data_IF_713758073360
#
_entry.id   IF_713758073360
#
_cell.length_a   1.000
_cell.length_b   1.000
_cell.length_c   1.000
_cell.angle_alpha   90.00
_cell.angle_beta   90.00
_cell.angle_gamma   90.00
#
_symmetry.space_group_name_H-M   'P 1'
#
loop_
_entity.id
_entity.type
_entity.pdbx_description
1 polymer ?
#
# COMPACT_ATOMS: atom_id res chain seq x y z
N UNK A 1 -64.06 70.87 -19.40
CA UNK A 1 -64.23 69.40 -19.78
C UNK A 1 -62.75 69.12 -20.01
N UNK A 2 -62.18 68.57 -18.49
CA UNK A 2 -61.71 67.04 -18.93
C UNK A 2 -61.14 66.39 -19.75
N UNK A 3 -60.55 65.61 -19.66
CA UNK A 3 -60.05 64.38 -19.40
C UNK A 3 -59.10 63.97 -18.96
N UNK A 4 -58.86 63.59 -17.93
CA UNK A 4 -57.98 62.79 -17.18
C UNK A 4 -57.90 61.40 -17.98
N UNK A 5 -56.52 60.57 -17.98
CA UNK A 5 -56.69 59.44 -18.22
C UNK A 5 -56.45 58.84 -19.78
N UNK A 6 -55.60 58.16 -19.96
CA UNK A 6 -55.08 57.06 -20.07
C UNK A 6 -52.94 56.47 -20.25
N UNK A 7 -52.43 56.33 -19.63
CA UNK A 7 -51.75 55.48 -19.88
C UNK A 7 -50.14 56.37 -19.42
N UNK A 8 -49.88 56.14 -17.95
CA UNK A 8 -48.59 56.02 -17.50
C UNK A 8 -47.97 54.27 -17.58
N UNK A 9 -48.31 54.25 -19.28
CA UNK A 9 -47.62 53.37 -19.63
C UNK A 9 -45.96 53.28 -19.20
N UNK A 10 -46.08 52.84 -17.60
CA UNK A 10 -44.54 52.37 -17.66
C UNK A 10 -43.91 51.42 -18.81
N UNK A 11 -43.32 51.76 -19.64
CA UNK A 11 -42.15 51.07 -20.45
C UNK A 11 -41.54 50.22 -18.80
N UNK A 12 -41.58 49.32 -18.60
CA UNK A 12 -40.62 48.41 -17.90
C UNK A 12 -40.07 47.65 -18.59
N UNK A 13 -39.04 48.21 -18.98
CA UNK A 13 -37.98 48.28 -19.64
C UNK A 13 -37.62 47.37 -19.33
N UNK A 14 -37.37 45.81 -19.57
CA UNK A 14 -37.14 44.78 -19.22
C UNK A 14 -35.47 44.43 -18.82
N UNK A 15 -34.88 45.46 -19.70
CA UNK A 15 -33.56 45.21 -19.39
C UNK A 15 -32.98 46.27 -18.11
N UNK A 16 -34.24 47.39 -18.10
CA UNK A 16 -33.68 47.96 -16.53
C UNK A 16 -34.07 47.54 -15.71
N UNK A 17 -34.92 46.62 -15.29
CA UNK A 17 -35.52 45.70 -14.53
C UNK A 17 -34.34 44.53 -14.15
N UNK A 18 -33.70 44.28 -15.51
CA UNK A 18 -32.43 43.01 -15.56
C UNK A 18 -31.03 43.76 -14.33
N UNK A 19 -31.13 44.70 -15.44
CA UNK A 19 -29.92 45.88 -14.53
C UNK A 19 -30.12 45.89 -13.06
N UNK A 20 -31.57 46.30 -12.95
CA UNK A 20 -31.47 46.76 -10.95
C UNK A 20 -31.64 45.34 -10.53
N UNK A 21 -32.02 44.10 -11.15
CA UNK A 21 -31.80 42.60 -10.39
C UNK A 21 -30.15 42.28 -9.96
N UNK A 22 -29.55 42.86 -11.27
CA UNK A 22 -28.40 42.35 -11.08
C UNK A 22 -27.38 43.14 -10.48
N UNK A 23 -27.63 44.58 -10.60
CA UNK A 23 -26.83 45.78 -9.48
C UNK A 23 -27.20 45.30 -7.65
N UNK A 24 -28.87 44.93 -7.73
CA UNK A 24 -29.23 44.85 -6.45
C UNK A 24 -28.71 43.59 -5.81
N UNK A 25 -28.37 42.62 -6.64
CA UNK A 25 -27.96 41.04 -6.30
C UNK A 25 -26.30 40.87 -5.86
N UNK A 26 -26.12 42.36 -6.82
CA UNK A 26 -24.58 42.63 -6.88
C UNK A 26 -24.01 43.18 -4.93
N UNK A 27 -24.74 44.01 -5.27
CA UNK A 27 -24.89 45.22 -3.88
C UNK A 27 -24.78 44.00 -2.48
N UNK A 28 -25.84 43.39 -2.86
CA UNK A 28 -25.88 42.35 -1.77
C UNK A 28 -25.30 41.39 -1.58
N UNK A 29 -24.75 40.67 -2.44
CA UNK A 29 -24.00 39.47 -2.51
C UNK A 29 -22.54 39.32 -2.50
N UNK A 30 -21.68 40.79 -3.13
CA UNK A 30 -20.63 41.23 -3.99
C UNK A 30 -20.01 40.67 -2.53
N UNK A 31 -19.70 40.76 -1.09
CA UNK A 31 -18.63 40.23 -0.48
C UNK A 31 -19.34 39.27 0.16
N UNK A 32 -19.81 37.74 -0.10
CA UNK A 32 -20.30 36.27 0.36
C UNK A 32 -19.39 35.91 -1.07
N UNK A 33 -19.99 36.71 -2.43
CA UNK A 33 -19.33 35.97 -3.49
C UNK A 33 -17.81 36.06 -3.65
N UNK A 34 -17.22 37.28 -3.22
CA UNK A 34 -16.14 37.50 -3.62
C UNK A 34 -14.96 36.75 -2.74
N UNK A 35 -15.61 36.75 -1.19
CA UNK A 35 -15.03 35.76 -0.12
C UNK A 35 -14.70 34.57 -0.57
N UNK A 36 -16.19 33.85 -1.14
CA UNK A 36 -16.21 32.58 -1.65
C UNK A 36 -15.61 31.91 -2.56
N UNK A 37 -15.44 32.60 -3.56
CA UNK A 37 -14.09 33.26 -4.54
C UNK A 37 -12.80 32.79 -3.80
N UNK A 38 -12.81 33.77 -3.20
CA UNK A 38 -11.24 33.76 -2.79
C UNK A 38 -10.97 32.54 -1.76
N UNK A 39 -11.88 32.16 -1.15
CA UNK A 39 -11.48 30.74 -0.66
C UNK A 39 -11.37 29.09 -1.60
N UNK A 40 -12.30 29.72 -2.89
CA UNK A 40 -11.78 28.40 -3.82
C UNK A 40 -10.24 28.38 -4.25
N UNK A 41 -9.68 30.15 -4.47
CA UNK A 41 -8.95 30.42 -5.05
C UNK A 41 -7.82 29.46 -4.09
N UNK A 42 -7.38 30.21 -3.23
CA UNK A 42 -6.41 29.97 -2.69
C UNK A 42 -6.64 28.15 -2.18
N UNK A 43 -7.85 27.39 -2.01
CA UNK A 43 -7.81 25.92 -1.77
C UNK A 43 -6.87 25.26 -3.17
N UNK A 44 -7.41 25.92 -4.18
CA UNK A 44 -6.85 25.27 -5.47
C UNK A 44 -5.49 25.85 -5.81
N UNK A 45 -4.79 27.14 -5.17
CA UNK A 45 -3.35 27.46 -5.38
C UNK A 45 -2.73 26.27 -4.34
N UNK A 46 -3.31 25.98 -3.19
CA UNK A 46 -2.63 25.37 -2.60
C UNK A 46 -2.93 23.68 -2.87
N UNK A 47 -3.63 23.45 -3.25
CA UNK A 47 -3.48 21.89 -4.39
C UNK A 47 -2.73 22.44 -5.11
N UNK A 48 -2.98 23.02 -5.77
CA UNK A 48 -1.86 23.11 -7.57
C UNK A 48 -0.22 22.69 -6.89
N UNK A 49 0.18 23.84 -5.63
CA UNK A 49 1.80 23.80 -5.07
C UNK A 49 1.72 22.30 -4.19
N UNK A 50 1.03 21.94 -3.60
CA UNK A 50 0.91 20.63 -2.54
C UNK A 50 1.02 19.65 -3.93
N UNK A 51 0.61 19.31 -4.94
CA UNK A 51 0.66 18.06 -5.52
C UNK A 51 2.19 18.26 -6.75
N UNK A 52 2.14 19.92 -7.31
CA UNK A 52 3.74 20.12 -8.07
C UNK A 52 4.71 20.08 -6.66
N UNK A 53 4.54 19.88 -5.11
CA UNK A 53 5.62 19.78 -4.91
C UNK A 53 6.21 18.02 -4.44
N UNK A 54 5.04 17.59 -4.44
CA UNK A 54 4.85 15.98 -4.28
C UNK A 54 4.71 15.22 -5.53
N UNK A 55 5.26 15.89 -6.25
CA UNK A 55 5.16 15.73 -7.94
C UNK A 55 6.87 15.27 -8.12
N UNK A 56 7.62 16.24 -7.41
CA UNK A 56 8.67 16.37 -7.48
C UNK A 56 9.84 15.87 -6.94
N UNK A 57 9.10 15.88 -5.48
CA UNK A 57 9.45 14.77 -3.86
C UNK A 57 9.26 13.36 -4.78
N UNK A 58 8.40 12.79 -5.55
CA UNK A 58 8.63 11.20 -6.11
C UNK A 58 9.38 11.25 -6.96
N UNK A 59 9.87 12.61 -7.63
CA UNK A 59 10.51 11.91 -9.21
C UNK A 59 12.32 12.12 -8.48
N UNK A 60 12.47 13.12 -7.64
CA UNK A 60 14.14 12.87 -7.03
C UNK A 60 13.69 11.07 -6.00
N UNK A 61 12.50 10.57 -5.07
CA UNK A 61 12.72 9.63 -4.58
C UNK A 61 13.02 8.47 -5.47
N UNK A 62 12.45 8.42 -6.44
CA UNK A 62 11.93 7.43 -7.69
C UNK A 62 13.52 7.36 -8.32
N UNK A 63 14.46 8.25 -8.38
CA UNK A 63 15.56 8.12 -8.95
C UNK A 63 16.41 7.34 -8.18
N UNK A 64 16.76 8.29 -7.20
CA UNK A 64 17.68 7.20 -5.82
C UNK A 64 17.06 6.12 -5.63
N UNK A 65 16.17 5.22 -5.56
CA UNK A 65 15.21 4.17 -5.40
C UNK A 65 15.74 3.32 -6.93
N UNK A 66 15.72 4.10 -7.97
CA UNK A 66 16.12 3.01 -9.34
C UNK A 66 17.79 2.97 -8.75
N UNK A 67 18.53 3.79 -8.15
CA UNK A 67 20.05 3.71 -7.97
C UNK A 67 20.48 2.68 -7.40
N UNK A 68 19.59 2.16 -5.89
CA UNK A 68 19.50 1.17 -5.04
C UNK A 68 19.15 -0.01 -5.52
N UNK A 69 18.28 0.04 -6.61
CA UNK A 69 17.89 -1.38 -6.83
C UNK A 69 18.76 -1.88 -8.20
N UNK A 70 19.34 -1.10 -8.62
CA UNK A 70 20.95 -1.29 -9.71
C UNK A 70 21.64 -1.66 -9.09
N UNK A 71 21.80 -1.38 -7.70
CA UNK A 71 23.25 -1.98 -6.74
C UNK A 71 22.86 -3.15 -6.17
N UNK A 72 21.21 -3.28 -6.11
CA UNK A 72 20.66 -4.76 -5.56
C UNK A 72 21.00 -5.87 -6.37
N UNK A 73 20.52 -5.42 -7.74
CA UNK A 73 20.59 -6.09 -9.01
C UNK A 73 22.06 -6.89 -9.27
N UNK A 74 23.01 -6.17 -8.65
CA UNK A 74 24.73 -6.37 -8.81
C UNK A 74 25.36 -6.85 -7.82
N UNK A 75 24.35 -7.52 -6.83
CA UNK A 75 24.42 -7.80 -4.78
C UNK A 75 25.43 -7.11 -4.40
N UNK A 76 25.16 -5.55 -4.47
CA UNK A 76 25.94 -4.97 -3.66
C UNK A 76 24.81 -4.28 -2.54
N UNK A 77 24.25 -5.33 -2.00
CA UNK A 77 23.25 -5.32 -0.63
C UNK A 77 23.71 -4.03 0.51
N UNK A 78 24.92 -4.06 0.79
CA UNK A 78 24.81 -2.86 1.97
C UNK A 78 24.83 -1.64 1.33
N UNK A 79 25.23 -1.15 0.07
CA UNK A 79 25.28 0.35 -0.56
C UNK A 79 23.78 0.37 -1.03
N UNK A 80 23.07 -0.37 -1.40
CA UNK A 80 21.55 -0.41 -1.97
C UNK A 80 20.92 -0.28 -0.21
N UNK A 81 21.24 -0.62 0.57
CA UNK A 81 20.55 -0.67 1.95
C UNK A 81 20.27 0.48 2.39
N UNK A 82 21.65 1.40 1.71
CA UNK A 82 22.20 2.89 2.49
C UNK A 82 21.21 3.57 1.91
N UNK A 83 21.04 3.49 0.19
CA UNK A 83 20.39 4.40 -0.51
C UNK A 83 18.77 4.46 -0.19
N UNK A 84 18.22 2.95 -0.10
CA UNK A 84 16.77 2.62 0.14
C UNK A 84 16.65 3.18 1.90
N UNK A 85 17.33 2.98 2.61
CA UNK A 85 17.22 4.38 4.33
C UNK A 85 17.02 5.62 3.48
N UNK A 86 17.97 6.12 3.11
CA UNK A 86 17.94 7.62 2.87
C UNK A 86 16.38 8.07 1.81
N UNK A 87 16.32 6.82 0.96
CA UNK A 87 14.96 7.26 0.64
C UNK A 87 13.41 7.06 1.06
N UNK A 88 13.85 6.14 2.23
CA UNK A 88 12.57 6.35 2.92
C UNK A 88 12.29 6.96 3.99
N UNK A 89 13.77 7.97 4.79
CA UNK A 89 14.22 8.70 5.52
C UNK A 89 13.24 10.03 4.96
N UNK A 90 14.29 10.52 3.87
CA UNK A 90 14.00 11.56 3.27
C UNK A 90 12.59 12.09 2.38
N UNK A 91 12.21 11.09 2.02
CA UNK A 91 11.11 10.56 0.74
C UNK A 91 9.66 10.02 1.70
N UNK A 92 9.57 9.72 3.02
CA UNK A 92 8.80 8.74 3.43
C UNK A 92 7.44 9.12 3.13
N UNK A 93 7.03 9.81 2.73
CA UNK A 93 5.41 10.55 2.35
C UNK A 93 4.88 10.21 1.06
N UNK A 94 6.19 9.61 -0.03
CA UNK A 94 6.01 9.58 -1.39
C UNK A 94 5.85 7.97 -2.12
N UNK A 95 5.14 7.46 -2.87
CA UNK A 95 5.29 6.27 -3.31
C UNK A 95 6.61 5.66 -3.34
N UNK A 96 7.65 6.01 -3.67
CA UNK A 96 9.29 5.77 -3.80
C UNK A 96 9.76 5.67 -2.72
N UNK A 97 9.25 6.41 -1.41
CA UNK A 97 9.67 6.48 -0.35
C UNK A 97 8.99 5.06 0.31
N UNK A 98 8.24 4.56 0.01
CA UNK A 98 7.28 3.72 0.92
C UNK A 98 7.80 2.00 0.42
N UNK A 99 8.12 2.18 -1.10
CA UNK A 99 8.48 0.69 -1.77
C UNK A 99 9.86 0.75 -1.17
N UNK A 100 10.93 1.53 -1.01
CA UNK A 100 11.91 1.87 -0.12
C UNK A 100 12.07 1.24 0.90
N UNK A 101 11.12 0.55 1.89
CA UNK A 101 11.01 -0.22 2.62
C UNK A 101 11.27 -1.78 2.06
N UNK A 102 10.06 -2.20 1.36
CA UNK A 102 10.37 -3.39 0.41
C UNK A 102 11.57 -3.69 -0.08
N UNK A 103 12.12 -2.51 -0.58
CA UNK A 103 13.77 -2.45 -1.43
C UNK A 103 14.79 -3.21 0.03
N UNK A 104 14.64 -2.36 0.60
CA UNK A 104 15.86 -2.28 1.70
C UNK A 104 15.41 -3.63 2.69
N UNK A 105 14.17 -4.40 2.95
CA UNK A 105 14.32 -5.23 3.73
C UNK A 105 14.46 -6.80 2.61
N UNK A 106 14.45 -6.46 1.03
CA UNK A 106 14.91 -7.22 -0.23
C UNK A 106 16.38 -7.12 0.28
N UNK A 107 17.38 -6.09 0.75
CA UNK A 107 18.20 -6.03 0.53
C UNK A 107 19.27 -6.96 1.64
N UNK A 108 18.39 -6.76 3.17
CA UNK A 108 18.38 -7.31 4.43
C UNK A 108 18.76 -8.53 4.18
N UNK A 109 17.82 -8.99 3.52
CA UNK A 109 17.01 -10.60 3.30
C UNK A 109 18.11 -11.48 2.46
N UNK A 110 19.19 -10.72 1.33
CA UNK A 110 20.04 -11.82 0.67
C UNK A 110 21.19 -11.37 1.12
N UNK A 111 21.74 -9.87 2.45
CA UNK A 111 22.44 -10.10 3.32
C UNK A 111 22.46 -10.83 4.43
N UNK A 112 21.67 -11.88 4.94
CA UNK A 112 21.42 -12.34 5.55
C UNK A 112 20.75 -11.68 7.24
N UNK A 113 20.33 -10.78 7.34
CA UNK A 113 19.99 -9.95 8.07
C UNK A 113 18.50 -10.03 7.75
N UNK A 114 17.88 -11.31 8.27
CA UNK A 114 16.26 -11.62 8.79
C UNK A 114 15.86 -10.54 9.61
N UNK A 115 16.37 -10.35 10.73
CA UNK A 115 15.79 -9.36 11.38
C UNK A 115 15.23 -8.26 10.81
N UNK A 116 16.38 -7.48 10.71
CA UNK A 116 15.75 -6.26 9.61
C UNK A 116 14.86 -6.18 8.19
N UNK A 117 15.32 -7.45 7.66
CA UNK A 117 14.42 -7.93 6.15
C UNK A 117 12.57 -7.87 7.08
N UNK A 118 12.79 -8.65 7.98
CA UNK A 118 11.15 -8.77 8.29
C UNK A 118 10.89 -7.35 8.90
N UNK A 119 11.34 -6.19 10.04
CA UNK A 119 11.18 -5.02 9.91
C UNK A 119 10.84 -4.28 8.91
N UNK A 120 11.35 -4.09 8.02
CA UNK A 120 11.57 -3.55 6.57
C UNK A 120 10.46 -3.79 5.77
N UNK A 121 10.20 -5.53 5.56
CA UNK A 121 8.65 -5.75 4.80
C UNK A 121 7.30 -5.14 5.59
N UNK A 122 7.76 -5.52 7.34
CA UNK A 122 6.36 -4.95 8.49
C UNK A 122 6.04 -3.62 8.03
N UNK A 123 7.37 -2.97 7.87
CA UNK A 123 6.90 -1.31 7.56
C UNK A 123 6.01 -0.98 5.96
N UNK A 124 6.85 -1.32 4.92
CA UNK A 124 6.05 -1.58 3.52
C UNK A 124 4.52 -1.99 3.94
N UNK A 125 4.08 -3.15 4.14
CA UNK A 125 3.02 -3.67 4.48
C UNK A 125 1.90 -2.80 5.62
N UNK A 126 2.36 -1.95 6.47
CA UNK A 126 1.99 -1.08 7.29
C UNK A 126 1.06 0.03 6.03
N UNK A 127 1.56 0.23 4.99
CA UNK A 127 1.27 0.62 4.18
C UNK A 127 0.43 0.72 3.17
N UNK A 128 0.83 -0.62 2.35
CA UNK A 128 0.10 -1.37 0.81
C UNK A 128 -0.40 -2.58 1.92
N UNK A 129 -1.39 -2.65 1.49
CA UNK A 129 -2.12 -3.97 2.40
C UNK A 129 -2.63 -4.72 1.49
N UNK A 130 -2.72 -4.00 0.13
CA UNK A 130 -3.59 -5.55 -0.59
C UNK A 130 -3.04 -5.19 -1.85
N UNK A 131 -3.23 -6.17 -3.05
CA UNK A 131 -2.50 -6.39 -4.66
C UNK A 131 -1.34 -7.17 -4.69
N UNK A 132 -1.15 -7.45 -5.59
CA UNK A 132 -0.03 -8.52 -6.16
C UNK A 132 0.99 -7.77 -5.58
N UNK A 133 1.84 -6.69 -5.66
CA UNK A 133 3.23 -6.59 -5.19
C UNK A 133 3.13 -6.75 -3.49
N UNK A 134 1.33 -6.27 -2.80
CA UNK A 134 1.82 -6.41 -1.53
C UNK A 134 1.65 -8.16 -1.05
N UNK A 135 0.77 -9.55 -1.57
CA UNK A 135 1.45 -10.02 -1.45
C UNK A 135 2.28 -11.21 -1.56
N UNK A 136 3.05 -10.62 -2.45
CA UNK A 136 4.31 -11.14 -2.96
C UNK A 136 5.62 -10.54 -1.62
N UNK A 137 5.12 -9.18 -1.39
CA UNK A 137 6.36 -8.49 0.12
C UNK A 137 5.50 -9.45 0.97
N UNK A 138 4.28 -10.08 1.05
CA UNK A 138 3.62 -10.52 2.25
C UNK A 138 4.18 -12.24 2.31
N UNK A 139 4.94 -12.60 1.32
CA UNK A 139 5.80 -14.01 1.42
C UNK A 139 7.07 -13.58 1.42
N UNK A 140 7.72 -13.05 0.66
CA UNK A 140 9.02 -12.56 1.36
C UNK A 140 8.80 -12.42 3.22
N UNK A 141 8.17 -11.60 4.00
CA UNK A 141 8.43 -11.38 4.92
C UNK A 141 8.05 -12.59 6.11
N UNK A 142 6.94 -13.52 5.42
CA UNK A 142 7.00 -15.06 6.12
C UNK A 142 8.18 -15.72 5.92
N UNK A 143 9.15 -15.57 5.13
CA UNK A 143 10.47 -16.24 5.22
C UNK A 143 11.23 -15.61 6.14
N UNK A 144 11.14 -14.38 5.57
CA UNK A 144 12.22 -13.83 6.80
C UNK A 144 11.94 -13.71 8.26
N UNK A 145 10.58 -13.65 8.42
CA UNK A 145 10.27 -14.24 9.44
C UNK A 145 10.67 -15.26 10.31
N UNK A 146 10.35 -16.26 9.51
CA UNK A 146 11.43 -18.04 9.99
C UNK A 146 12.37 -17.74 10.13
N UNK A 147 13.20 -17.48 9.01
CA UNK A 147 14.95 -17.19 9.12
C UNK A 147 14.97 -16.28 10.23
N UNK A 148 14.41 -15.41 11.04
CA UNK A 148 14.69 -14.90 11.60
C UNK A 148 14.06 -15.44 12.96
N UNK A 149 13.96 -16.31 13.16
CA UNK A 149 13.92 -17.13 14.56
C UNK A 149 12.50 -16.90 14.70
N UNK A 150 11.16 -16.18 14.46
CA UNK A 150 9.93 -15.72 14.62
C UNK A 150 8.90 -17.05 13.62
N UNK A 151 8.93 -18.49 14.30
CA UNK A 151 8.25 -19.09 13.49
C UNK A 151 7.04 -18.82 13.48
N UNK A 152 6.28 -18.75 15.10
CA UNK A 152 5.37 -18.17 15.35
C UNK A 152 4.27 -17.25 14.34
N UNK A 153 4.93 -16.00 14.03
CA UNK A 153 4.51 -14.83 13.16
C UNK A 153 4.28 -15.49 11.52
N UNK A 154 5.25 -16.40 11.52
CA UNK A 154 5.51 -16.86 10.24
C UNK A 154 4.66 -17.75 9.73
N UNK A 155 4.07 -18.93 10.71
CA UNK A 155 3.07 -19.53 10.69
C UNK A 155 2.16 -19.37 10.02
N UNK A 156 1.44 -17.98 11.28
CA UNK A 156 0.33 -16.87 11.20
C UNK A 156 0.13 -16.77 9.48
N UNK A 157 1.73 -16.29 9.30
CA UNK A 157 1.69 -15.56 8.04
C UNK A 157 1.16 -16.82 6.47
N UNK A 158 2.04 -17.30 6.62
CA UNK A 158 2.31 -18.47 5.91
C UNK A 158 0.12 -19.10 5.56
N UNK A 159 -0.12 -19.43 6.51
CA UNK A 159 -1.48 -19.76 6.59
C UNK A 159 -2.33 -18.81 6.38
N UNK A 160 -2.00 -17.70 5.95
CA UNK A 160 -3.29 -16.23 5.36
C UNK A 160 -2.55 -16.24 3.82
N UNK A 161 -1.99 -16.76 3.78
CA UNK A 161 -0.88 -17.05 1.67
C UNK A 161 -1.80 -18.23 1.22
N UNK A 162 -2.08 -19.10 1.67
CA UNK A 162 -2.88 -19.90 0.91
C UNK A 162 -4.24 -19.65 0.19
N UNK A 163 -4.08 -20.24 -0.92
CA UNK A 163 -5.05 -19.78 -2.38
C UNK A 163 -5.04 -18.52 -2.27
N UNK A 164 -3.35 -17.20 -2.01
CA UNK A 164 -3.52 -16.53 -2.72
C UNK A 164 -2.38 -16.49 -3.73
N UNK A 165 -1.76 -17.45 -4.38
CA UNK A 165 -1.08 -17.64 -5.52
C UNK A 165 -1.39 -18.96 -5.83
N UNK A 166 -0.60 -19.50 -6.76
CA UNK A 166 -0.64 -20.64 -7.15
C UNK A 166 -0.40 -22.61 -6.59
N UNK A 167 -1.25 -23.67 -6.88
CA UNK A 167 -1.41 -24.66 -5.91
C UNK A 167 -0.34 -24.77 -5.17
N UNK A 168 0.81 -25.20 -6.16
CA UNK A 168 2.35 -25.37 -5.18
C UNK A 168 2.85 -24.58 -4.09
N UNK A 169 2.50 -23.28 -4.61
CA UNK A 169 2.72 -22.20 -3.82
C UNK A 169 1.86 -22.32 -2.42
N UNK A 170 0.70 -22.69 -2.51
CA UNK A 170 0.13 -23.22 -1.44
C UNK A 170 -0.14 -24.32 -0.75
N UNK A 171 0.84 -25.06 -1.61
CA UNK A 171 1.32 -26.15 -0.91
C UNK A 171 2.58 -26.20 -0.40
N UNK A 172 3.26 -25.32 -0.49
CA UNK A 172 4.50 -24.90 0.44
C UNK A 172 4.38 -23.86 1.28
N UNK A 173 3.59 -23.45 1.39
CA UNK A 173 3.37 -22.12 2.33
C UNK A 173 2.91 -23.09 3.66
N UNK A 174 1.80 -24.33 3.43
CA UNK A 174 0.96 -25.11 4.38
C UNK A 174 2.21 -26.12 5.03
N UNK A 175 3.47 -26.70 4.00
CA UNK A 175 4.48 -27.38 4.50
C UNK A 175 5.47 -26.32 5.40
N UNK A 176 5.46 -24.92 4.96
CA UNK A 176 6.24 -23.91 5.88
C UNK A 176 5.89 -23.51 7.19
N UNK A 177 3.89 -23.35 7.31
CA UNK A 177 3.39 -23.58 8.56
C UNK A 177 3.83 -24.64 9.07
N UNK A 178 3.47 -25.97 8.98
CA UNK A 178 4.12 -27.27 9.57
C UNK A 178 5.13 -27.33 10.07
N UNK A 179 6.22 -26.83 9.57
CA UNK A 179 7.69 -26.41 9.92
C UNK A 179 7.95 -25.82 11.12
N UNK A 180 7.15 -24.50 11.09
CA UNK A 180 7.23 -23.39 11.98
C UNK A 180 6.69 -24.25 13.15
N UNK A 181 5.47 -24.68 12.90
CA UNK A 181 4.51 -25.74 14.30
C UNK A 181 5.34 -26.20 15.09
N UNK A 182 6.39 -27.16 14.07
CA UNK A 182 7.61 -28.27 15.04
C UNK A 182 8.50 -27.37 15.21
N UNK A 183 8.90 -26.62 15.28
CA UNK A 183 10.30 -25.63 15.84
C UNK A 183 9.46 -25.31 17.17
N UNK A 184 8.11 -25.06 16.94
CA UNK A 184 7.49 -24.61 18.55
C UNK A 184 6.71 -25.63 19.27
N UNK A 185 7.35 -27.00 19.16
CA UNK A 185 6.45 -27.75 19.52
C UNK A 185 4.98 -28.02 19.44
N UNK A 186 4.51 -27.73 18.43
CA UNK A 186 3.44 -27.69 18.51
C UNK A 186 2.84 -28.77 17.05
N UNK A 187 2.98 -29.99 18.26
CA UNK A 187 2.89 -31.01 16.80
C UNK A 187 1.72 -31.61 16.42
N UNK A 188 0.39 -31.20 16.97
CA UNK A 188 -1.07 -31.17 16.74
C UNK A 188 -0.95 -30.26 15.38
N UNK A 189 -0.56 -28.92 15.59
CA UNK A 189 -0.80 -27.98 14.60
C UNK A 189 -0.14 -28.38 13.22
N UNK A 190 1.12 -28.78 13.59
CA UNK A 190 1.80 -29.34 12.30
C UNK A 190 1.37 -30.36 11.61
N UNK A 191 0.37 -31.27 12.53
CA UNK A 191 0.09 -32.43 11.66
C UNK A 191 -1.38 -32.10 11.18
N UNK A 192 -2.25 -31.08 11.68
CA UNK A 192 -3.25 -30.45 10.70
C UNK A 192 -3.07 -29.98 9.54
N UNK A 193 -1.76 -28.95 9.34
CA UNK A 193 -1.17 -28.30 8.10
C UNK A 193 -1.10 -29.07 7.39
N UNK A 194 -0.16 -30.12 7.62
CA UNK A 194 0.28 -31.23 6.81
C UNK A 194 -0.66 -31.76 6.00
N UNK A 195 -2.17 -32.03 7.11
CA UNK A 195 -2.88 -33.02 6.07
C UNK A 195 -3.92 -32.20 5.77
N UNK A 196 -3.95 -30.88 5.47
CA UNK A 196 -4.61 -30.02 4.92
C UNK A 196 -3.81 -29.87 3.46
N UNK A 197 -2.38 -30.23 3.61
CA UNK A 197 -1.65 -30.14 2.28
C UNK A 197 -1.66 -31.32 1.90
N UNK A 198 -1.93 -32.12 2.14
CA UNK A 198 -1.92 -33.50 1.13
C UNK A 198 -3.62 -33.52 1.29
N UNK A 199 -4.34 -33.37 2.11
CA UNK A 199 -6.37 -33.36 1.16
C UNK A 199 -6.39 -32.37 0.04
N UNK A 200 -6.07 -31.19 0.02
CA UNK A 200 -6.14 -30.02 -0.21
C UNK A 200 -5.35 -29.35 -2.09
N UNK A 201 -4.16 -30.42 -1.53
CA UNK A 201 -2.50 -29.90 -2.69
C UNK A 201 -2.11 -31.40 -3.31
N UNK A 202 -3.00 -32.75 -3.08
CA UNK A 202 -2.36 -33.69 -3.29
C UNK A 202 -1.14 -34.15 -4.69
N UNK A 203 -1.80 -33.40 -5.50
CA UNK A 203 -0.59 -33.44 -6.45
C UNK A 203 0.64 -32.59 -6.79
N UNK A 204 0.42 -32.07 -5.88
CA UNK A 204 2.06 -31.26 -5.64
C UNK A 204 3.07 -31.57 -5.39
N UNK A 205 4.07 -31.12 -5.93
CA UNK A 205 5.52 -31.53 -5.50
C UNK A 205 5.77 -31.75 -3.93
N UNK A 206 5.21 -30.90 -2.65
CA UNK A 206 4.77 -30.99 -1.18
C UNK A 206 4.10 -32.31 -1.12
N UNK A 207 3.08 -32.79 -1.45
CA UNK A 207 2.44 -33.80 -1.27
C UNK A 207 3.16 -34.66 -0.99
N UNK A 208 4.37 -35.69 -1.67
CA UNK A 208 5.24 -36.67 -0.96
C UNK A 208 5.86 -36.45 0.20
N UNK A 209 6.01 -35.48 0.39
CA UNK A 209 7.26 -35.00 1.76
C UNK A 209 6.00 -34.69 2.75
N UNK A 210 4.86 -34.16 2.62
CA UNK A 210 4.17 -34.25 3.52
C UNK A 210 3.29 -35.33 4.28
N UNK A 211 3.46 -36.11 3.33
CA UNK A 211 2.78 -37.69 3.76
C UNK A 211 3.88 -38.49 4.46
N UNK A 212 5.27 -38.48 4.43
CA UNK A 212 6.33 -39.04 4.89
C UNK A 212 6.22 -37.93 6.75
N UNK A 213 6.45 -37.00 6.62
CA UNK A 213 6.27 -36.59 7.84
C UNK A 213 5.11 -36.49 8.76
N UNK A 214 3.58 -36.65 8.05
CA UNK A 214 2.74 -37.54 8.64
C UNK A 214 3.07 -38.79 9.43
N UNK A 215 3.59 -39.52 8.76
CA UNK A 215 3.96 -40.74 9.31
C UNK A 215 4.63 -40.75 10.32
N UNK A 216 5.55 -40.22 10.23
CA UNK A 216 6.82 -39.99 11.29
C UNK A 216 5.93 -38.91 12.51
N UNK A 217 5.32 -38.28 12.50
CA UNK A 217 4.55 -37.72 13.48
C UNK A 217 3.87 -38.70 14.40
N UNK A 218 3.01 -39.10 13.44
CA UNK A 218 1.87 -39.94 14.04
C UNK A 218 2.83 -40.95 14.52
N UNK A 219 3.73 -41.93 14.01
CA UNK A 219 4.16 -42.45 14.62
C UNK A 219 4.72 -42.51 16.44
N UNK A 220 4.90 -41.32 16.20
CA UNK A 220 5.64 -40.96 17.88
C UNK A 220 4.97 -40.53 18.44
#
# INVERSE_FOLDING_TARGET
MNLESQSRARLEDPGAELLDRVTGFWARYQTIVLASVGVVVAVAAIAFFTLRARASSENEAAGRLAEANVLFWQGDYARSLEISRQVYEQYGSTPSGTDAHRLAGDNAFWSGDFRTAADEYGRYLARVKSGPLADAVRRSHAYALESAGQPQAAAELYERLVGTFDRESSAEFLAAAARCHLALGRKDEAVKRLQRLVDEFGETTYAATARIHLAELKAR
#
